data_IF_041723025792
#
_entry.id   IF_041723025792
#
_cell.length_a   1.000
_cell.length_b   1.000
_cell.length_c   1.000
_cell.angle_alpha   90.00
_cell.angle_beta   90.00
_cell.angle_gamma   90.00
#
_symmetry.space_group_name_H-M   'P 1'
#
loop_
_entity.id
_entity.type
_entity.pdbx_description
1 polymer ?
#
# COMPACT_ATOMS: atom_id res chain seq x y z
N UNK A 1 11.48 -7.06 23.48
CA UNK A 1 10.64 -6.92 24.12
C UNK A 1 9.98 -5.70 23.14
N UNK A 2 8.75 -6.14 22.48
CA UNK A 2 8.12 -4.88 21.88
C UNK A 2 7.34 -4.20 22.97
N UNK A 3 7.72 -2.87 23.35
CA UNK A 3 7.02 -2.10 24.06
C UNK A 3 5.63 -1.45 23.51
N UNK A 4 4.51 -2.22 24.09
CA UNK A 4 3.21 -2.34 23.63
C UNK A 4 2.88 -0.51 23.88
N UNK A 5 2.50 0.03 22.85
CA UNK A 5 1.98 1.65 22.92
C UNK A 5 0.85 1.45 23.98
N UNK A 6 0.98 2.25 24.66
CA UNK A 6 -0.13 2.81 25.57
C UNK A 6 -0.78 4.06 25.74
N UNK A 7 -1.97 4.15 25.51
CA UNK A 7 -2.69 5.33 25.00
C UNK A 7 -2.42 6.65 25.74
N UNK A 8 -2.40 7.93 25.78
CA UNK A 8 -2.84 8.77 26.88
C UNK A 8 -3.69 8.64 27.06
N UNK A 9 -4.30 9.46 28.13
CA UNK A 9 -5.17 9.67 28.66
C UNK A 9 -6.70 10.60 27.73
N UNK A 10 -5.92 11.37 27.03
CA UNK A 10 -6.70 12.18 25.71
C UNK A 10 -6.86 11.13 24.65
N UNK A 11 -6.05 10.75 23.96
CA UNK A 11 -5.96 9.47 23.34
C UNK A 11 -7.13 9.04 23.40
N UNK A 12 -7.66 8.43 24.87
CA UNK A 12 -8.34 7.04 25.15
C UNK A 12 -9.92 7.73 25.25
N UNK A 13 -9.52 9.34 25.79
CA UNK A 13 -10.78 10.04 25.66
C UNK A 13 -11.46 10.31 24.73
N UNK A 14 -10.80 10.64 23.02
CA UNK A 14 -11.16 10.40 22.27
C UNK A 14 -11.29 9.74 21.05
N UNK A 15 -11.00 8.07 21.73
CA UNK A 15 -11.18 7.44 21.05
C UNK A 15 -12.46 6.81 21.26
N UNK A 16 -12.99 6.52 22.88
CA UNK A 16 -14.46 6.58 23.43
C UNK A 16 -15.14 7.31 22.84
N UNK A 17 -14.72 8.24 22.58
CA UNK A 17 -15.62 9.45 21.87
C UNK A 17 -16.03 9.43 20.52
N UNK A 18 -14.93 8.72 20.00
CA UNK A 18 -15.66 8.19 18.33
C UNK A 18 -15.91 6.93 18.37
N UNK A 19 -16.24 6.19 19.24
CA UNK A 19 -16.63 4.62 19.59
C UNK A 19 -17.94 4.52 19.52
N UNK A 20 -18.38 5.92 20.62
CA UNK A 20 -19.66 6.11 21.03
C UNK A 20 -20.54 6.76 20.08
N UNK A 21 -19.89 7.43 19.37
CA UNK A 21 -20.29 8.05 18.02
C UNK A 21 -20.49 7.02 17.02
N UNK A 22 -19.68 6.33 16.74
CA UNK A 22 -19.79 4.92 16.08
C UNK A 22 -20.84 3.65 16.22
N UNK A 23 -20.96 3.59 17.43
CA UNK A 23 -22.22 3.35 18.12
C UNK A 23 -23.57 3.81 18.14
N UNK A 24 -23.40 4.98 18.54
CA UNK A 24 -24.91 5.94 18.14
C UNK A 24 -25.15 5.76 16.48
N UNK A 25 -24.33 6.11 15.52
CA UNK A 25 -25.26 6.03 14.06
C UNK A 25 -24.81 4.70 13.82
N UNK A 26 -24.97 4.02 14.51
CA UNK A 26 -25.35 2.54 13.97
C UNK A 26 -24.83 1.15 13.87
N UNK A 27 -23.13 1.93 13.52
CA UNK A 27 -21.93 1.25 13.22
C UNK A 27 -22.19 1.24 12.08
N UNK A 28 -20.95 0.13 10.82
CA UNK A 28 -21.38 0.35 9.24
C UNK A 28 -22.00 0.26 9.17
N UNK A 29 -22.56 1.28 8.57
CA UNK A 29 -24.16 1.01 7.16
C UNK A 29 -23.43 -0.55 6.62
N UNK A 30 -24.71 -1.08 6.28
CA UNK A 30 -24.47 -2.77 5.66
C UNK A 30 -23.90 -1.82 4.33
N UNK A 31 -23.33 -2.53 3.82
CA UNK A 31 -22.60 -2.18 2.04
C UNK A 31 -23.84 -2.66 1.36
N UNK A 32 -24.50 -1.64 0.61
CA UNK A 32 -25.42 -2.07 -0.56
C UNK A 32 -24.84 -2.01 -1.96
N UNK A 33 -24.37 -3.12 -2.44
CA UNK A 33 -23.58 -3.45 -3.87
C UNK A 33 -24.59 -2.41 -4.91
N UNK A 34 -24.27 -1.81 -5.41
CA UNK A 34 -24.98 -0.96 -6.59
C UNK A 34 -25.74 -2.37 -7.44
N UNK A 35 -26.93 -2.06 -8.32
CA UNK A 35 -27.68 -2.76 -8.94
C UNK A 35 -26.62 -3.60 -10.02
N UNK A 36 -26.98 -4.68 -10.44
CA UNK A 36 -26.29 -5.38 -11.32
C UNK A 36 -24.90 -5.96 -10.71
N UNK A 37 -24.25 -5.79 -9.41
CA UNK A 37 -23.13 -6.06 -9.25
C UNK A 37 -23.02 -7.76 -9.25
N UNK A 38 -23.92 -8.32 -8.84
CA UNK A 38 -23.95 -10.07 -9.01
C UNK A 38 -23.31 -10.27 -10.84
N UNK A 39 -24.07 -9.79 -11.68
CA UNK A 39 -23.49 -10.08 -12.98
C UNK A 39 -22.53 -9.51 -13.38
N UNK A 40 -21.73 -8.41 -12.93
CA UNK A 40 -20.63 -8.01 -12.95
C UNK A 40 -19.68 -8.41 -12.26
N UNK A 41 -19.35 -9.49 -11.05
CA UNK A 41 -19.37 -10.34 -10.25
C UNK A 41 -18.43 -11.42 -11.15
N UNK A 42 -19.45 -12.13 -11.44
CA UNK A 42 -19.48 -13.37 -12.21
C UNK A 42 -18.54 -12.94 -13.30
N UNK A 43 -18.84 -11.73 -14.22
CA UNK A 43 -17.92 -11.23 -15.14
C UNK A 43 -16.57 -11.27 -15.37
N UNK A 44 -15.96 -10.92 -13.95
CA UNK A 44 -14.94 -10.19 -13.42
C UNK A 44 -14.55 -11.57 -13.03
N UNK A 45 -14.98 -12.56 -12.29
CA UNK A 45 -15.05 -14.34 -11.76
C UNK A 45 -14.05 -14.69 -13.64
N UNK A 46 -14.90 -14.84 -14.39
CA UNK A 46 -14.54 -15.34 -15.73
C UNK A 46 -13.44 -15.10 -16.45
N UNK A 47 -13.44 -13.57 -16.65
CA UNK A 47 -12.46 -12.86 -16.78
C UNK A 47 -10.78 -13.04 -15.94
N UNK A 48 -11.07 -12.97 -14.60
CA UNK A 48 -9.73 -13.54 -14.08
C UNK A 48 -9.56 -14.76 -14.02
N UNK A 49 -9.92 -16.30 -14.33
CA UNK A 49 -9.76 -17.36 -15.43
C UNK A 49 -9.53 -17.40 -16.48
N UNK A 50 -9.95 -16.44 -17.27
CA UNK A 50 -9.59 -16.71 -19.04
C UNK A 50 -7.97 -16.03 -19.19
N UNK A 51 -7.90 -14.81 -18.46
CA UNK A 51 -6.55 -14.22 -18.18
C UNK A 51 -5.32 -14.65 -17.17
N UNK A 52 -5.57 -15.54 -16.82
CA UNK A 52 -4.42 -16.15 -15.58
C UNK A 52 -4.35 -14.74 -14.53
N UNK A 53 -5.37 -13.99 -13.98
CA UNK A 53 -5.64 -13.23 -13.04
C UNK A 53 -5.78 -13.30 -11.94
N UNK A 54 -5.08 -12.41 -10.94
CA UNK A 54 -5.38 -12.41 -9.49
C UNK A 54 -5.65 -11.00 -9.48
N UNK A 55 -6.61 -10.34 -8.77
CA UNK A 55 -6.67 -9.16 -8.27
C UNK A 55 -7.34 -8.71 -6.37
N UNK A 56 -5.94 -8.21 -6.54
CA UNK A 56 -5.56 -7.54 -5.45
C UNK A 56 -5.91 -6.36 -4.82
N UNK A 57 -6.71 -5.98 -3.58
CA UNK A 57 -7.43 -4.71 -3.34
C UNK A 57 -7.08 -4.24 -2.07
N UNK A 58 -6.37 -2.87 -1.87
CA UNK A 58 -6.40 -1.53 -1.12
C UNK A 58 -7.50 -2.03 -0.08
N UNK A 59 -7.22 -1.95 0.93
CA UNK A 59 -8.39 -1.85 1.99
C UNK A 59 -9.15 -0.50 2.00
N UNK A 60 -8.45 0.38 1.50
CA UNK A 60 -9.00 1.81 1.71
C UNK A 60 -9.94 2.12 0.48
N UNK A 61 -9.93 1.00 -0.90
CA UNK A 61 -11.02 0.81 -2.04
C UNK A 61 -12.33 0.91 -1.38
N UNK A 62 -13.13 1.44 -1.74
CA UNK A 62 -14.74 1.07 -1.75
C UNK A 62 -14.97 -0.52 -1.53
N UNK A 63 -16.31 -0.83 -1.25
CA UNK A 63 -16.00 -2.29 -0.45
C UNK A 63 -16.37 -3.19 -1.67
N UNK A 64 -17.33 -2.60 -2.52
CA UNK A 64 -17.59 -3.39 -3.72
C UNK A 64 -16.18 -3.93 -4.52
N UNK A 65 -15.31 -2.97 -4.82
CA UNK A 65 -14.48 -3.27 -5.08
C UNK A 65 -13.65 -4.44 -4.28
N UNK A 66 -13.41 -4.53 -2.85
CA UNK A 66 -12.66 -5.33 -2.18
C UNK A 66 -13.42 -6.79 -2.77
N UNK A 67 -15.03 -6.31 -2.74
CA UNK A 67 -15.46 -7.81 -2.71
C UNK A 67 -15.03 -8.85 -3.88
N UNK A 68 -14.50 -8.05 -5.24
CA UNK A 68 -14.36 -8.52 -6.18
C UNK A 68 -12.75 -8.97 -6.28
N UNK A 69 -11.97 -8.65 -5.21
CA UNK A 69 -10.53 -8.80 -5.19
C UNK A 69 -10.35 -10.54 -4.65
N UNK A 70 -9.79 -10.71 -4.85
CA UNK A 70 -9.24 -12.49 -4.27
C UNK A 70 -8.13 -11.86 -2.65
N UNK A 71 -7.70 -10.68 -2.78
CA UNK A 71 -6.45 -10.50 -1.41
C UNK A 71 -7.10 -9.07 -1.23
N UNK A 72 -7.14 -8.86 -0.10
CA UNK A 72 -7.42 -7.54 0.68
C UNK A 72 -6.02 -7.60 1.34
N UNK A 73 -5.50 -6.12 1.62
CA UNK A 73 -4.60 -5.88 2.85
C UNK A 73 -3.92 -4.59 2.57
N UNK A 74 -2.74 -4.16 3.23
CA UNK A 74 -1.96 -2.95 2.96
C UNK A 74 -1.04 -2.94 1.86
N UNK A 75 -0.09 -2.18 1.89
CA UNK A 75 0.64 -1.55 0.80
C UNK A 75 1.66 -2.83 0.30
N UNK A 76 2.37 -3.19 1.75
CA UNK A 76 3.44 -3.93 1.88
C UNK A 76 2.95 -5.37 1.87
N UNK A 77 1.99 -5.90 2.22
CA UNK A 77 1.20 -6.95 2.48
C UNK A 77 1.13 -7.34 1.07
N UNK A 78 0.22 -6.32 0.33
CA UNK A 78 0.35 -6.87 -1.28
C UNK A 78 1.05 -7.25 -2.32
N UNK A 79 2.39 -6.29 -1.67
CA UNK A 79 3.56 -6.25 -2.62
C UNK A 79 4.57 -7.66 -2.21
N UNK A 80 4.47 -8.11 -1.22
CA UNK A 80 4.78 -8.83 -0.80
C UNK A 80 4.22 -10.26 -1.54
N UNK A 81 2.94 -10.53 -1.47
CA UNK A 81 1.95 -11.54 -1.57
C UNK A 81 1.58 -11.39 -3.38
N UNK A 82 2.07 -10.72 -3.71
CA UNK A 82 2.21 -10.86 -5.48
C UNK A 82 3.76 -11.75 -6.00
N UNK A 83 4.54 -11.53 -4.98
CA UNK A 83 5.68 -12.43 -5.02
C UNK A 83 5.64 -14.00 -5.26
N UNK A 84 4.34 -13.97 -4.20
CA UNK A 84 4.25 -16.02 -4.23
C UNK A 84 3.45 -16.18 -5.22
N UNK A 85 2.69 -15.59 -5.39
CA UNK A 85 1.16 -15.68 -6.52
C UNK A 85 2.07 -16.44 -8.34
N UNK A 86 1.51 -17.05 -8.77
CA UNK A 86 1.48 -17.59 -9.96
C UNK A 86 1.07 -17.18 -11.29
N UNK A 87 -0.06 -16.32 -10.85
CA UNK A 87 -1.26 -16.07 -12.04
C UNK A 87 -0.05 -14.84 -13.40
N UNK A 88 -0.15 -14.83 -13.95
CA UNK A 88 0.31 -14.02 -15.26
C UNK A 88 -0.05 -12.31 -14.93
N UNK A 89 -1.35 -11.91 -14.86
CA UNK A 89 -1.81 -10.55 -14.75
C UNK A 89 -2.20 -10.65 -13.24
N UNK A 90 -1.83 -9.75 -12.64
CA UNK A 90 -1.81 -8.78 -11.38
C UNK A 90 -2.95 -7.13 -11.56
N UNK A 91 -3.85 -7.70 -11.21
CA UNK A 91 -4.53 -6.28 -11.28
C UNK A 91 -5.02 -5.78 -9.54
N UNK A 92 -3.92 -5.02 -9.76
CA UNK A 92 -3.78 -4.03 -8.44
C UNK A 92 -5.06 -2.87 -7.99
N UNK A 93 -5.89 -2.67 -7.21
CA UNK A 93 -6.87 -1.80 -6.89
C UNK A 93 -6.45 -0.83 -5.93
N UNK A 94 -5.89 0.42 -5.97
CA UNK A 94 -5.02 0.66 -5.14
C UNK A 94 -4.18 2.36 -5.69
N UNK A 95 -3.37 2.74 -5.00
CA UNK A 95 -3.22 4.02 -5.52
C UNK A 95 -2.04 3.67 -6.63
N UNK A 96 -1.45 4.31 -7.66
CA UNK A 96 -0.54 4.08 -8.62
C UNK A 96 1.18 3.38 -7.76
N UNK A 97 1.36 3.78 -6.82
CA UNK A 97 2.90 3.64 -6.71
C UNK A 97 3.05 2.20 -5.81
N UNK A 98 1.66 1.96 -5.66
CA UNK A 98 1.22 0.49 -5.03
C UNK A 98 1.51 -0.65 -6.21
N UNK A 99 1.39 -0.45 -7.37
CA UNK A 99 1.31 -0.91 -9.11
C UNK A 99 2.52 -1.43 -9.26
N UNK A 100 3.73 0.19 -8.79
CA UNK A 100 4.80 0.17 -9.79
C UNK A 100 5.42 -0.57 -8.88
N UNK A 101 5.31 -0.76 -7.35
CA UNK A 101 5.84 -1.36 -6.39
C UNK A 101 5.67 -3.12 -6.71
N UNK A 102 4.35 -3.60 -6.95
CA UNK A 102 4.15 -4.89 -7.50
C UNK A 102 4.95 -5.21 -8.82
N UNK A 103 5.19 -3.52 -9.77
CA UNK A 103 5.95 -4.53 -11.06
C UNK A 103 7.01 -4.66 -10.52
N UNK A 104 7.67 -3.66 -10.08
CA UNK A 104 9.50 -3.69 -10.01
C UNK A 104 9.82 -5.01 -9.24
N UNK A 105 8.82 -5.76 -7.96
CA UNK A 105 9.06 -7.01 -7.80
C UNK A 105 8.12 -7.90 -8.71
N UNK A 106 7.84 -8.08 -9.56
CA UNK A 106 6.99 -9.16 -10.49
C UNK A 106 7.23 -8.49 -11.80
N UNK A 107 9.01 -8.26 -12.68
CA UNK A 107 9.02 -7.83 -13.80
C UNK A 107 8.56 -8.47 -15.36
N UNK A 108 8.55 -9.61 -15.15
CA UNK A 108 7.82 -10.45 -16.01
C UNK A 108 6.37 -10.36 -16.38
N UNK A 109 5.65 -10.11 -14.72
CA UNK A 109 4.03 -10.50 -15.07
C UNK A 109 3.43 -9.21 -15.26
N UNK A 110 2.39 -8.95 -16.52
CA UNK A 110 1.51 -7.88 -16.75
C UNK A 110 1.19 -7.34 -15.11
N UNK A 111 0.91 -6.26 -14.51
CA UNK A 111 0.44 -5.25 -14.06
C UNK A 111 -0.55 -4.44 -13.98
N UNK A 112 -1.90 -4.40 -14.01
CA UNK A 112 -2.51 -3.34 -13.96
C UNK A 112 -3.11 -2.23 -13.24
N UNK A 113 -3.31 -1.33 -12.99
CA UNK A 113 -4.19 -0.27 -12.11
C UNK A 113 -5.40 0.00 -12.93
N UNK A 114 -6.60 -0.25 -12.68
CA UNK A 114 -8.07 0.26 -13.11
C UNK A 114 -8.04 1.66 -13.14
N UNK A 115 -7.53 2.25 -12.40
CA UNK A 115 -7.65 3.92 -12.17
C UNK A 115 -6.19 4.32 -11.81
N UNK A 116 -5.89 4.84 -13.28
CA UNK A 116 -4.89 5.45 -13.24
C UNK A 116 -4.07 6.89 -12.30
N UNK A 117 -5.34 7.40 -12.14
CA UNK A 117 -5.12 8.65 -11.59
C UNK A 117 -5.27 8.69 -10.07
N UNK A 118 -5.80 7.51 -9.79
CA UNK A 118 -5.58 6.72 -8.07
C UNK A 118 -4.00 6.91 -7.42
N UNK A 119 -4.28 8.30 -6.85
CA UNK A 119 -2.19 8.49 -6.75
C UNK A 119 -2.70 8.97 -4.93
N UNK A 120 -1.19 9.23 -4.60
CA UNK A 120 -1.34 9.52 -3.12
C UNK A 120 -0.10 10.77 -3.10
N UNK A 121 -0.51 12.17 -2.81
CA UNK A 121 0.35 13.30 -2.94
C UNK A 121 1.73 13.12 -1.84
N UNK A 122 1.66 12.71 -0.86
CA UNK A 122 2.29 11.90 -0.13
C UNK A 122 3.89 11.35 -0.81
N UNK A 123 3.48 10.15 -1.45
CA UNK A 123 4.39 9.94 -2.35
C UNK A 123 5.24 10.59 -3.47
N UNK A 124 4.87 11.78 -3.51
CA UNK A 124 5.68 12.81 -4.55
C UNK A 124 6.50 13.64 -3.69
N UNK A 125 6.47 13.75 -2.31
CA UNK A 125 6.84 14.93 -1.71
C UNK A 125 8.70 15.24 -1.57
N UNK A 126 9.64 14.39 -1.75
CA UNK A 126 10.77 14.57 -1.63
C UNK A 126 10.74 14.54 -3.49
N UNK A 127 12.15 15.68 -3.57
CA UNK A 127 12.21 16.11 -5.46
C UNK A 127 13.79 15.21 -5.10
N UNK A 128 14.53 14.84 -6.58
CA UNK A 128 15.52 14.80 -6.77
C UNK A 128 16.82 15.46 -6.63
N UNK A 129 16.67 16.84 -6.71
CA UNK A 129 17.40 17.86 -5.89
C UNK A 129 17.58 17.61 -5.21
N UNK A 130 16.70 17.07 -4.00
CA UNK A 130 17.14 17.25 -2.19
C UNK A 130 17.77 16.17 -1.72
N UNK A 131 17.94 15.00 -2.86
CA UNK A 131 18.47 14.06 -2.70
C UNK A 131 19.76 14.22 -2.80
N UNK A 132 20.32 15.38 -3.91
CA UNK A 132 21.63 15.35 -4.71
C UNK A 132 21.98 16.47 -4.18
N UNK A 133 21.50 16.72 -3.49
CA UNK A 133 22.26 18.37 -2.46
C UNK A 133 22.94 16.91 -0.98
N UNK A 134 22.07 16.44 -0.29
CA UNK A 134 22.70 15.51 0.39
C UNK A 134 23.70 14.77 -0.15
N UNK A 135 23.43 13.85 -0.96
CA UNK A 135 24.89 13.43 -1.38
C UNK A 135 25.73 14.10 -1.90
N UNK A 136 25.83 15.26 -2.16
CA UNK A 136 26.93 15.89 -2.43
C UNK A 136 27.63 16.61 -1.44
N UNK A 137 26.83 16.96 -0.61
CA UNK A 137 27.38 17.01 1.09
C UNK A 137 27.77 16.13 1.78
N UNK A 138 27.34 14.76 1.90
CA UNK A 138 27.89 14.21 2.80
C UNK A 138 28.89 12.80 1.55
N UNK A 139 28.26 12.38 0.52
CA UNK A 139 29.15 11.56 -0.10
C UNK A 139 28.80 10.00 0.56
N UNK A 140 29.89 9.44 0.42
CA UNK A 140 29.55 7.78 1.00
C UNK A 140 29.05 7.80 2.08
N UNK A 141 29.27 8.63 3.16
CA UNK A 141 28.77 8.63 4.56
C UNK A 141 27.22 8.96 4.43
N UNK A 142 26.22 8.84 3.83
CA UNK A 142 24.85 8.67 3.35
C UNK A 142 24.32 7.92 2.94
N UNK A 143 23.20 7.12 3.84
CA UNK A 143 21.96 6.32 2.97
C UNK A 143 20.65 6.77 3.33
N UNK A 144 20.44 7.12 1.42
CA UNK A 144 19.38 7.68 1.70
C UNK A 144 18.02 6.54 1.73
N UNK A 145 17.13 6.78 2.90
CA UNK A 145 16.00 5.83 3.34
C UNK A 145 14.41 6.08 3.18
N UNK A 146 14.13 5.57 2.32
CA UNK A 146 12.47 5.99 1.69
C UNK A 146 11.48 4.67 2.26
N UNK A 147 10.59 5.61 2.67
CA UNK A 147 9.17 4.93 2.80
C UNK A 147 8.74 4.31 1.84
N UNK A 148 8.11 3.23 2.06
CA UNK A 148 7.70 2.25 0.49
C UNK A 148 6.41 2.72 0.20
N UNK A 149 5.81 3.40 0.56
CA UNK A 149 4.68 3.89 -0.12
C UNK A 149 5.32 5.82 -0.72
N UNK A 150 5.96 5.26 -1.58
CA UNK A 150 6.85 6.36 -2.14
C UNK A 150 6.53 5.60 -3.41
N UNK A 151 7.12 6.83 -4.71
CA UNK A 151 7.00 6.37 -6.29
C UNK A 151 8.31 5.40 -6.37
N UNK A 152 7.84 4.86 -7.87
CA UNK A 152 9.44 3.89 -7.94
C UNK A 152 10.52 4.94 -8.18
N UNK A 153 9.86 6.06 -8.61
CA UNK A 153 11.10 7.25 -8.95
C UNK A 153 11.84 7.45 -8.01
N UNK A 154 11.02 7.44 -6.42
CA UNK A 154 12.07 8.27 -5.11
C UNK A 154 12.97 6.27 -4.94
N UNK A 155 12.37 5.59 -4.92
CA UNK A 155 13.13 4.78 -4.66
C UNK A 155 14.34 4.12 -5.40
N UNK A 156 14.26 4.59 -6.57
CA UNK A 156 15.23 4.52 -7.73
C UNK A 156 16.65 5.72 -6.69
N UNK A 157 16.22 6.45 -6.46
CA UNK A 157 16.98 7.63 -5.56
C UNK A 157 17.98 7.05 -4.32
N UNK A 158 16.45 5.59 -3.67
CA UNK A 158 17.29 5.56 -2.38
C UNK A 158 17.98 4.29 -2.33
N UNK A 159 18.99 3.87 -1.03
CA UNK A 159 19.64 2.73 -0.92
C UNK A 159 18.60 1.58 -0.24
N UNK A 160 17.71 2.33 0.72
CA UNK A 160 17.01 0.70 1.08
C UNK A 160 15.41 1.64 1.47
N UNK A 161 14.21 0.92 1.34
CA UNK A 161 13.28 1.59 1.61
C UNK A 161 12.49 0.39 2.74
N UNK A 162 11.72 1.27 3.80
CA UNK A 162 11.44 0.88 4.87
C UNK A 162 9.83 1.02 5.09
N UNK A 163 9.53 0.47 6.11
CA UNK A 163 7.79 0.78 6.65
C UNK A 163 8.30 1.29 8.02
N UNK A 164 6.95 1.73 8.13
CA UNK A 164 7.11 2.10 10.12
C UNK A 164 7.02 1.55 10.54
N UNK A 165 6.88 -0.03 10.74
CA UNK A 165 7.61 -0.67 11.36
C UNK A 165 8.84 -1.36 11.30
N UNK A 166 9.77 -1.35 10.75
CA UNK A 166 10.65 -1.80 10.24
C UNK A 166 12.07 -0.45 10.01
N UNK A 167 11.17 0.72 9.85
CA UNK A 167 12.35 1.53 10.14
C UNK A 167 13.37 2.04 11.14
N UNK A 168 13.29 2.05 11.99
CA UNK A 168 14.17 2.10 13.13
C UNK A 168 15.48 0.93 13.34
N UNK A 169 14.71 -0.45 13.21
CA UNK A 169 15.58 -1.97 12.56
C UNK A 169 16.53 -2.04 11.62
N UNK A 170 16.20 -1.03 10.54
CA UNK A 170 16.73 -0.76 9.61
C UNK A 170 17.38 0.27 9.43
N UNK A 171 17.23 1.03 9.88
CA UNK A 171 18.29 2.55 9.97
C UNK A 171 20.06 2.40 11.00
N UNK A 172 19.16 0.95 12.28
CA UNK A 172 20.50 0.67 12.90
C UNK A 172 20.94 -0.70 12.31
N UNK A 173 20.93 -1.57 11.42
CA UNK A 173 21.51 -2.62 10.47
C UNK A 173 22.48 -2.08 9.58
N UNK A 174 21.96 -0.88 9.10
CA UNK A 174 22.65 0.19 8.33
C UNK A 174 23.72 0.90 8.31
N UNK A 175 23.51 1.14 9.70
CA UNK A 175 24.43 2.29 10.53
C UNK A 175 25.01 1.31 11.11
N UNK A 176 25.78 0.30 10.96
CA UNK A 176 27.23 0.43 11.71
C UNK A 176 28.23 1.59 11.51
N UNK A 177 27.53 2.76 11.93
CA UNK A 177 28.24 3.77 12.00
C UNK A 177 28.09 4.55 13.66
#
# INVERSE_FOLDING_TARGET
MVETYTRTALEEASYQEALERYRRDGGPVPHEFPEGFESLSERVSALKRERDAVVLAHYYVPADVQALADYVGDSFYLARLACTLEARVIVLCGVSFMGESVKLLNPSRTVLAPEPLADCPMAHMVRKQDVDVARERFGDDLAVVCYVNSTAKIKAWSDVCVTSSNAIKMIRSEGNV
#
